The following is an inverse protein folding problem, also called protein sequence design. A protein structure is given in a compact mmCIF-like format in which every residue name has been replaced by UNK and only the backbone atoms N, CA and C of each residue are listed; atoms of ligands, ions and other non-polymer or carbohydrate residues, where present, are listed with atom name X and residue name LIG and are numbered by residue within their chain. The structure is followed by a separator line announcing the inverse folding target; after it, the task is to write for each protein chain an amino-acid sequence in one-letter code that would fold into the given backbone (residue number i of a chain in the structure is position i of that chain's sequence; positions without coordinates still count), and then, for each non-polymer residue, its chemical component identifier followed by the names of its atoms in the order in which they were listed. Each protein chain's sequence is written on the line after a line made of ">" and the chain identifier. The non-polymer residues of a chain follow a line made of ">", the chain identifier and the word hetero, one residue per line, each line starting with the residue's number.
data_IF_910738891266
#
_entry.id   IF_910738891266
#
_cell.length_a   1.000
_cell.length_b   1.000
_cell.length_c   1.000
_cell.angle_alpha   90.00
_cell.angle_beta   90.00
_cell.angle_gamma   90.00
#
_symmetry.space_group_name_H-M   'P 1'
#
loop_
_entity.id
_entity.type
_entity.pdbx_description
1 polymer ?
#
# COMPACT_ATOMS: atom_id res chain seq x y z
N UNK A 1 -11.03 -34.28 -12.91
CA UNK A 1 -10.58 -33.34 -11.92
C UNK A 1 -11.53 -33.08 -10.76
N UNK A 2 -12.99 -33.22 -11.08
CA UNK A 2 -13.74 -33.19 -9.83
C UNK A 2 -14.09 -34.45 -8.92
N UNK A 3 -14.06 -35.52 -9.73
CA UNK A 3 -13.86 -37.35 -9.40
C UNK A 3 -12.62 -36.96 -8.51
N UNK A 4 -11.68 -36.56 -9.15
CA UNK A 4 -10.71 -37.32 -8.73
C UNK A 4 -10.49 -36.26 -6.60
N UNK A 5 -10.79 -34.88 -6.43
CA UNK A 5 -11.25 -34.46 -5.49
C UNK A 5 -11.93 -34.83 -4.65
N UNK A 6 -13.20 -35.55 -4.96
CA UNK A 6 -14.41 -36.50 -4.74
C UNK A 6 -13.64 -37.87 -3.96
N UNK A 7 -12.67 -38.82 -5.04
CA UNK A 7 -12.26 -39.63 -4.46
C UNK A 7 -10.86 -39.38 -2.99
N UNK A 8 -10.61 -38.24 -3.32
CA UNK A 8 -9.52 -38.19 -2.26
C UNK A 8 -9.87 -37.36 -0.75
N UNK A 9 -10.84 -36.64 -1.18
CA UNK A 9 -12.04 -36.51 0.07
C UNK A 9 -12.42 -37.33 0.70
N UNK A 10 -12.99 -38.44 0.56
CA UNK A 10 -13.85 -39.63 1.06
C UNK A 10 -13.05 -40.25 1.75
N UNK A 11 -11.25 -41.19 0.90
CA UNK A 11 -10.21 -41.46 1.13
C UNK A 11 -9.86 -40.94 2.55
N UNK A 12 -9.40 -39.87 2.59
CA UNK A 12 -8.62 -39.15 3.35
C UNK A 12 -9.32 -37.76 4.61
N UNK A 13 -10.06 -37.59 3.92
CA UNK A 13 -11.02 -36.70 4.79
C UNK A 13 -11.55 -35.01 4.40
N UNK A 14 -12.64 -34.24 3.82
CA UNK A 14 -12.31 -33.50 3.01
C UNK A 14 -11.44 -32.28 3.63
N UNK A 15 -10.97 -32.33 4.97
CA UNK A 15 -9.65 -31.76 5.02
C UNK A 15 -8.15 -31.31 4.32
N UNK A 16 -8.23 -32.71 3.63
CA UNK A 16 -7.50 -32.73 2.80
C UNK A 16 -7.06 -31.92 1.35
N UNK A 17 -8.38 -31.39 1.32
CA UNK A 17 -8.55 -30.63 -0.19
C UNK A 17 -8.18 -29.37 0.44
N UNK A 18 -7.41 -28.48 -0.21
CA UNK A 18 -6.81 -27.38 0.72
C UNK A 18 -7.19 -26.57 -0.79
N UNK A 19 -8.32 -25.62 -1.21
CA UNK A 19 -8.36 -24.60 -2.21
C UNK A 19 -6.94 -23.26 -2.09
N UNK A 20 -6.17 -23.38 -3.32
CA UNK A 20 -5.13 -22.17 -2.72
C UNK A 20 -5.89 -21.35 -4.02
N UNK A 21 -6.37 -19.99 -3.63
CA UNK A 21 -6.48 -19.12 -4.29
C UNK A 21 -6.19 -17.54 -3.54
N UNK A 22 -6.51 -16.69 -4.85
CA UNK A 22 -5.87 -15.19 -4.17
C UNK A 22 -6.52 -14.23 -5.22
N UNK A 23 -6.83 -12.93 -5.13
CA UNK A 23 -7.20 -11.60 -5.53
C UNK A 23 -6.84 -12.05 -6.84
N UNK A 24 -7.98 -12.01 -7.92
CA UNK A 24 -7.83 -11.83 -9.63
C UNK A 24 -8.58 -10.84 -9.99
N UNK A 25 -9.62 -11.03 -10.23
CA UNK A 25 -11.03 -10.17 -10.38
C UNK A 25 -11.65 -10.17 -8.92
N UNK A 26 -11.82 -8.92 -8.64
CA UNK A 26 -11.91 -8.61 -7.19
C UNK A 26 -13.44 -8.39 -6.80
N UNK A 27 -14.76 -8.35 -8.14
CA UNK A 27 -15.61 -8.89 -7.96
C UNK A 27 -15.97 -9.90 -6.18
N UNK A 28 -16.96 -9.19 -5.87
CA UNK A 28 -17.61 -10.20 -4.46
C UNK A 28 -17.46 -11.47 -5.18
N UNK A 29 -18.62 -12.06 -5.80
CA UNK A 29 -19.04 -13.20 -6.22
C UNK A 29 -17.90 -13.92 -6.31
N UNK A 30 -17.03 -13.34 -7.56
CA UNK A 30 -15.62 -13.99 -8.23
C UNK A 30 -14.97 -14.33 -7.50
N UNK A 31 -14.08 -13.45 -6.52
CA UNK A 31 -13.17 -13.56 -5.20
C UNK A 31 -13.74 -14.40 -4.14
N UNK A 32 -15.02 -14.51 -3.75
CA UNK A 32 -15.34 -15.25 -2.83
C UNK A 32 -16.24 -16.47 -3.19
N UNK A 33 -16.64 -16.76 -4.38
CA UNK A 33 -17.55 -18.07 -4.53
C UNK A 33 -16.90 -19.16 -4.01
N UNK A 34 -15.22 -19.63 -4.34
CA UNK A 34 -14.70 -20.95 -3.60
C UNK A 34 -15.33 -20.60 -1.84
N UNK A 35 -15.23 -20.12 -1.45
CA UNK A 35 -15.80 -19.85 0.14
C UNK A 35 -16.85 -20.55 0.16
N UNK A 36 -17.96 -20.22 -0.71
CA UNK A 36 -18.71 -21.28 -0.65
C UNK A 36 -18.64 -22.96 -0.58
N UNK A 37 -18.01 -23.75 -1.75
CA UNK A 37 -17.56 -24.70 -2.17
C UNK A 37 -17.26 -25.17 -0.59
N UNK A 38 -15.93 -24.53 -0.60
CA UNK A 38 -15.06 -24.98 1.12
C UNK A 38 -16.06 -25.40 2.20
N UNK A 39 -16.82 -24.16 2.86
CA UNK A 39 -17.57 -24.64 3.75
C UNK A 39 -19.03 -24.66 3.53
N UNK A 40 -19.37 -25.60 2.50
CA UNK A 40 -20.23 -27.04 2.15
C UNK A 40 -19.61 -27.72 2.29
N UNK A 41 -18.50 -28.43 1.53
CA UNK A 41 -17.45 -29.40 1.44
C UNK A 41 -16.81 -29.54 2.79
N UNK A 42 -16.47 -28.87 3.33
CA UNK A 42 -15.49 -28.88 4.88
C UNK A 42 -13.97 -28.71 4.42
N UNK A 43 -13.70 -28.23 3.30
CA UNK A 43 -12.27 -28.18 3.36
C UNK A 43 -11.99 -27.41 3.45
N UNK A 44 -9.94 -27.47 3.75
CA UNK A 44 -9.59 -26.60 4.54
C UNK A 44 -9.19 -24.55 4.40
N UNK A 45 -9.20 -24.30 5.11
CA UNK A 45 -9.04 -22.69 4.83
C UNK A 45 -7.36 -22.40 4.17
N UNK A 46 -7.47 -21.43 3.74
CA UNK A 46 -6.36 -21.07 3.54
C UNK A 46 -6.44 -19.87 4.53
N UNK A 47 -5.15 -19.40 4.78
CA UNK A 47 -4.49 -17.95 5.58
C UNK A 47 -3.80 -17.65 4.08
N UNK A 48 -4.63 -16.18 3.87
CA UNK A 48 -3.93 -14.63 2.84
C UNK A 48 -3.23 -14.12 3.60
N UNK A 49 -2.13 -14.22 3.12
CA UNK A 49 -1.28 -13.53 3.97
C UNK A 49 0.12 -13.02 3.12
N UNK A 50 0.09 -13.20 1.83
CA UNK A 50 1.41 -12.94 1.19
C UNK A 50 1.45 -11.57 0.74
N UNK A 51 0.47 -11.15 0.16
CA UNK A 51 0.23 -9.78 -0.56
C UNK A 51 0.09 -8.58 0.71
N UNK A 52 -1.03 -8.11 1.46
CA UNK A 52 -1.83 -7.21 2.02
C UNK A 52 -1.53 -7.65 3.41
N UNK A 53 -1.49 -8.47 3.92
CA UNK A 53 -1.20 -9.08 5.72
C UNK A 53 -0.27 -8.23 6.34
N UNK A 54 0.87 -7.86 5.55
CA UNK A 54 2.30 -7.20 6.55
C UNK A 54 1.52 -5.72 6.34
N UNK A 55 1.25 -5.09 5.32
CA UNK A 55 1.05 -3.95 5.08
C UNK A 55 -0.32 -3.36 5.77
N UNK A 56 -1.32 -4.49 5.92
CA UNK A 56 -2.12 -4.13 6.77
C UNK A 56 -2.05 -4.31 8.29
N UNK A 57 -1.46 -5.08 8.44
CA UNK A 57 -0.47 -4.36 10.06
C UNK A 57 0.12 -3.23 10.66
N UNK A 58 0.91 -3.27 9.65
CA UNK A 58 1.35 -1.79 9.96
C UNK A 58 0.50 -0.86 9.78
N UNK A 59 -0.74 -0.38 8.70
CA UNK A 59 -1.67 0.64 8.69
C UNK A 59 -2.36 0.51 9.97
N UNK A 60 -3.15 -0.36 10.76
CA UNK A 60 -3.84 -0.74 11.42
C UNK A 60 -3.13 -0.04 12.94
N UNK A 61 -1.58 -0.78 13.05
CA UNK A 61 -0.70 -0.29 14.40
C UNK A 61 -1.00 1.59 14.22
N UNK A 62 -0.55 2.45 12.31
CA UNK A 62 -0.67 3.55 12.87
C UNK A 62 -1.87 3.79 12.47
N UNK A 63 -3.40 3.86 12.11
CA UNK A 63 -4.20 4.46 11.76
C UNK A 63 -5.46 3.88 12.78
N UNK A 64 -5.48 2.45 13.24
CA UNK A 64 -6.45 1.70 13.60
C UNK A 64 -7.59 0.85 13.08
N UNK A 65 -7.37 0.99 11.67
CA UNK A 65 -8.69 0.54 10.88
C UNK A 65 -8.16 0.70 9.16
N UNK A 66 -8.59 -0.48 8.66
CA UNK A 66 -8.12 -0.73 7.19
C UNK A 66 -9.57 1.01 6.74
N UNK A 67 -9.02 2.01 6.22
CA UNK A 67 -10.18 2.93 5.49
C UNK A 67 -9.35 3.88 4.70
N UNK A 68 -9.23 4.21 3.61
CA UNK A 68 -8.87 5.30 2.33
C UNK A 68 -9.76 6.25 2.17
N UNK A 69 -9.61 8.01 1.77
CA UNK A 69 -10.15 8.40 1.03
C UNK A 69 -11.07 8.15 0.02
N UNK A 70 -11.65 8.83 -0.25
CA UNK A 70 -12.24 8.44 -2.26
C UNK A 70 -11.30 8.42 -3.07
N UNK A 71 -10.85 7.99 -4.03
CA UNK A 71 -9.70 8.32 -5.13
C UNK A 71 -10.28 9.00 -5.66
N UNK A 72 -11.61 9.47 -5.88
CA UNK A 72 -11.71 10.61 -6.76
C UNK A 72 -11.25 12.23 -5.94
N UNK A 73 -11.03 11.98 -4.74
CA UNK A 73 -10.88 13.33 -4.21
C UNK A 73 -9.26 13.73 -4.41
N UNK A 74 -8.33 12.67 -5.21
CA UNK A 74 -7.20 13.05 -5.75
C UNK A 74 -7.18 14.12 -6.16
N UNK A 75 -8.11 14.25 -7.05
CA UNK A 75 -8.56 15.56 -8.12
C UNK A 75 -8.31 16.81 -7.48
N UNK A 76 -8.52 16.97 -6.44
CA UNK A 76 -8.04 18.30 -5.26
C UNK A 76 -7.32 18.29 -4.88
N UNK A 77 -6.18 17.38 -4.49
CA UNK A 77 -4.92 17.81 -4.54
C UNK A 77 -3.76 18.51 -5.24
N UNK A 78 -3.19 18.98 -4.57
CA UNK A 78 -1.80 19.78 -4.74
C UNK A 78 -0.46 19.36 -5.10
N UNK A 79 -0.98 17.78 -4.11
CA UNK A 79 0.62 16.99 -4.54
C UNK A 79 -0.63 15.99 -4.32
N UNK A 80 0.12 15.14 -5.70
CA UNK A 80 -0.15 13.32 -5.62
C UNK A 80 1.11 12.43 -5.51
N UNK A 81 1.39 11.90 -4.60
CA UNK A 81 2.09 10.67 -4.54
C UNK A 81 1.92 9.43 -4.84
N UNK A 82 2.38 8.78 -5.38
CA UNK A 82 2.32 7.38 -6.24
C UNK A 82 3.40 6.67 -5.19
N UNK A 83 3.34 6.00 -4.64
CA UNK A 83 4.30 4.94 -4.13
C UNK A 83 4.34 3.74 -4.37
N UNK A 84 5.39 2.75 -4.79
CA UNK A 84 5.07 1.14 -4.98
C UNK A 84 4.16 0.43 -5.95
N UNK A 85 3.85 1.19 -6.97
CA UNK A 85 2.92 0.84 -7.91
C UNK A 85 2.42 1.52 -9.45
N UNK A 86 2.15 0.65 -9.93
CA UNK A 86 2.26 1.07 -11.48
C UNK A 86 1.45 1.54 -12.39
N UNK A 87 1.06 2.49 -11.46
CA UNK A 87 -0.84 2.84 -11.89
C UNK A 87 -0.98 3.26 -13.06
N UNK A 88 -0.47 3.34 -14.38
CA UNK A 88 -0.41 3.75 -15.24
C UNK A 88 -0.96 1.90 -15.73
N UNK A 89 -0.65 1.47 -15.77
CA UNK A 89 -1.11 0.12 -16.31
C UNK A 89 -2.13 -0.86 -14.91
N UNK A 90 -1.73 -0.65 -13.88
CA UNK A 90 -2.36 -1.54 -12.85
C UNK A 90 -3.98 -0.85 -12.32
N UNK A 91 -3.71 0.45 -12.00
CA UNK A 91 -4.74 0.86 -11.39
C UNK A 91 -5.28 2.57 -12.23
N UNK A 92 -5.69 2.31 -13.51
CA UNK A 92 -5.64 3.37 -14.58
C UNK A 92 -6.28 4.70 -14.29
N UNK A 93 -7.60 4.24 -13.06
CA UNK A 93 -8.41 5.57 -12.63
C UNK A 93 -7.54 6.38 -11.57
N UNK A 94 -6.67 5.61 -10.85
CA UNK A 94 -5.64 6.63 -9.82
C UNK A 94 -4.74 7.70 -10.84
N UNK A 95 -4.55 7.08 -11.99
CA UNK A 95 -3.75 8.00 -12.82
C UNK A 95 -4.15 8.93 -13.92
N UNK A 96 -5.72 8.65 -13.92
CA UNK A 96 -6.66 9.97 -14.11
C UNK A 96 -7.04 10.64 -13.60
N UNK A 97 -7.05 10.57 -12.22
CA UNK A 97 -7.32 11.61 -10.98
C UNK A 97 -5.97 11.84 -10.93
N UNK A 98 -4.86 11.77 -10.93
CA UNK A 98 -3.65 12.43 -10.70
C UNK A 98 -3.44 13.93 -11.84
N UNK A 99 -3.39 12.97 -13.07
CA UNK A 99 -3.81 13.90 -13.84
C UNK A 99 -4.57 14.94 -13.86
N UNK A 100 -5.47 14.53 -13.99
CA UNK A 100 -6.72 15.68 -13.51
C UNK A 100 -6.31 16.83 -12.58
N UNK A 101 -5.67 16.68 -11.15
CA UNK A 101 -5.00 17.45 -10.46
C UNK A 101 -4.44 18.37 -11.15
N UNK A 102 -3.46 17.52 -11.72
CA UNK A 102 -2.75 18.17 -12.61
C UNK A 102 -2.78 19.15 -13.39
N UNK A 103 -3.93 19.08 -14.47
CA UNK A 103 -4.64 19.66 -15.43
C UNK A 103 -5.15 21.12 -14.38
N UNK A 104 -5.77 20.96 -13.94
CA UNK A 104 -7.03 21.84 -12.87
C UNK A 104 -6.76 22.37 -12.26
N UNK A 105 -5.55 21.96 -11.55
CA UNK A 105 -4.80 22.91 -10.25
C UNK A 105 -3.32 23.06 -10.41
N UNK A 106 -2.79 22.48 -10.85
CA UNK A 106 -0.88 22.52 -11.33
C UNK A 106 -0.71 21.83 -10.35
N UNK A 107 -1.46 20.55 -9.82
CA UNK A 107 -0.66 19.52 -8.55
C UNK A 107 0.67 18.70 -9.46
N UNK A 108 1.51 18.59 -8.48
CA UNK A 108 2.75 17.85 -9.13
C UNK A 108 2.36 16.57 -8.61
N UNK A 109 2.97 15.49 -9.01
CA UNK A 109 2.68 13.98 -9.38
C UNK A 109 4.16 13.85 -9.35
N UNK A 110 5.00 13.03 -8.14
CA UNK A 110 5.50 12.61 -7.15
C UNK A 110 5.64 11.10 -7.95
N UNK A 111 6.76 10.28 -8.21
CA UNK A 111 6.35 8.73 -7.85
C UNK A 111 7.36 8.01 -7.14
N UNK A 112 7.48 7.27 -6.77
CA UNK A 112 8.32 6.47 -6.00
C UNK A 112 8.09 5.35 -6.35
N UNK A 113 9.24 4.33 -6.91
CA UNK A 113 9.34 2.67 -6.84
C UNK A 113 11.00 2.37 -7.02
N UNK A 114 11.17 1.24 -7.11
CA UNK A 114 12.46 0.37 -7.09
C UNK A 114 12.78 0.29 -8.50
N UNK A 115 11.88 0.69 -9.77
CA UNK A 115 12.52 0.66 -11.32
C UNK A 115 11.67 1.22 -12.10
N UNK A 116 12.22 1.61 -12.77
CA UNK A 116 11.89 2.39 -14.42
C UNK A 116 10.34 2.07 -14.92
N UNK A 117 9.26 2.50 -14.34
CA UNK A 117 8.02 2.25 -14.51
C UNK A 117 7.43 2.85 -15.54
N UNK A 118 6.19 2.77 -16.05
CA UNK A 118 5.35 3.80 -17.22
C UNK A 118 4.89 4.87 -16.68
N UNK A 119 4.67 4.64 -14.90
CA UNK A 119 4.00 5.34 -13.68
C UNK A 119 4.96 7.09 -13.64
N UNK A 120 6.49 5.75 -13.36
CA UNK A 120 7.36 7.27 -13.26
C UNK A 120 7.55 8.61 -14.92
N UNK A 121 7.46 7.62 -15.65
CA UNK A 121 7.73 8.86 -16.75
C UNK A 121 6.43 9.68 -16.68
N UNK A 122 5.85 9.51 -16.02
CA UNK A 122 4.40 10.20 -15.65
C UNK A 122 4.23 11.77 -14.66
N UNK A 123 5.91 11.41 -14.09
CA UNK A 123 6.02 12.13 -12.62
C UNK A 123 6.78 13.49 -13.17
N UNK A 124 6.23 14.39 -11.94
CA UNK A 124 6.99 15.86 -12.45
C UNK A 124 8.44 15.09 -11.47
N UNK A 125 8.30 14.81 -10.30
CA UNK A 125 9.47 14.26 -9.51
C UNK A 125 9.31 12.57 -9.64
N UNK A 126 10.72 11.92 -10.11
CA UNK A 126 10.36 10.46 -9.95
C UNK A 126 11.95 10.43 -8.95
N UNK A 127 11.54 9.57 -8.15
CA UNK A 127 12.21 8.93 -7.51
C UNK A 127 12.41 7.13 -7.09
N UNK A 128 13.49 6.87 -7.60
CA UNK A 128 13.86 5.55 -8.07
C UNK A 128 14.70 5.02 -6.29
N UNK A 129 14.25 4.16 -5.32
CA UNK A 129 14.93 3.59 -4.15
C UNK A 129 15.51 2.13 -4.51
N UNK A 130 16.47 1.80 -3.56
CA UNK A 130 17.18 0.80 -3.47
C UNK A 130 15.85 -0.51 -2.74
N UNK A 131 15.62 -1.47 -3.23
CA UNK A 131 14.83 -2.18 -2.62
C UNK A 131 14.56 -2.55 -1.26
N UNK A 132 13.57 -2.27 -0.20
CA UNK A 132 13.50 -2.86 1.09
C UNK A 132 14.04 -0.83 1.84
N UNK A 133 14.24 0.07 1.27
CA UNK A 133 14.77 1.50 1.80
C UNK A 133 13.42 2.32 1.67
N UNK A 134 11.89 2.02 1.48
CA UNK A 134 10.72 2.75 1.32
C UNK A 134 10.51 3.25 2.78
N UNK A 135 10.38 2.40 3.73
CA UNK A 135 10.92 3.26 5.26
C UNK A 135 11.75 4.33 5.81
N UNK A 136 12.80 4.15 5.02
CA UNK A 136 13.80 5.05 5.58
C UNK A 136 13.63 6.54 4.56
N UNK A 137 13.18 6.40 3.37
CA UNK A 137 12.35 7.58 2.61
C UNK A 137 11.25 8.31 2.88
N UNK A 138 10.29 7.61 3.86
CA UNK A 138 9.38 8.02 4.44
C UNK A 138 9.86 8.59 6.05
N UNK A 139 10.54 8.08 6.67
CA UNK A 139 11.04 8.47 8.12
C UNK A 139 12.08 9.89 7.52
N UNK A 140 13.19 9.49 6.50
CA UNK A 140 13.48 11.40 6.47
C UNK A 140 12.30 12.24 5.91
N UNK A 141 10.84 12.04 4.87
CA UNK A 141 10.06 13.41 4.99
C UNK A 141 9.66 14.16 6.11
N UNK A 142 9.19 12.84 6.96
CA UNK A 142 8.37 12.95 8.14
C UNK A 142 9.08 14.12 8.82
N UNK A 143 10.63 13.75 9.07
CA UNK A 143 11.56 14.53 9.70
C UNK A 143 11.84 16.07 9.22
N UNK A 144 12.40 16.06 8.21
CA UNK A 144 11.90 17.16 7.57
C UNK A 144 10.62 17.92 7.32
N UNK A 145 9.03 17.37 7.50
CA UNK A 145 7.77 18.22 7.83
C UNK A 145 8.20 18.77 9.23
N UNK A 146 8.97 17.50 9.85
CA UNK A 146 8.68 18.23 11.18
C UNK A 146 10.06 19.38 11.82
N UNK A 147 11.03 19.24 11.03
CA UNK A 147 11.89 20.19 11.23
C UNK A 147 12.20 21.85 10.92
N UNK A 148 10.97 21.76 9.52
CA UNK A 148 11.46 22.58 8.59
C UNK A 148 9.66 23.33 9.20
N UNK A 149 8.87 22.82 10.00
CA UNK A 149 7.66 23.23 10.51
C UNK A 149 6.18 23.20 9.41
N UNK A 150 6.80 22.06 8.60
CA UNK A 150 5.41 21.78 7.65
C UNK A 150 4.57 21.07 8.21
N UNK A 151 4.50 20.29 9.75
CA UNK A 151 3.74 19.52 10.41
C UNK A 151 2.52 20.10 10.84
N UNK A 152 1.38 19.64 10.53
CA UNK A 152 -0.13 20.23 10.62
C UNK A 152 0.02 19.88 12.38
N UNK A 153 0.37 20.68 13.01
CA UNK A 153 0.33 20.33 14.58
C UNK A 153 -0.75 20.60 15.36
N UNK A 154 -1.67 21.07 14.91
CA UNK A 154 -3.31 21.04 15.38
C UNK A 154 -4.40 20.04 14.97
N UNK A 155 -4.04 19.33 13.87
CA UNK A 155 -4.21 17.93 13.75
C UNK A 155 -3.84 17.30 14.25
N UNK A 156 -2.41 16.75 14.55
CA UNK A 156 -1.64 15.94 15.56
C UNK A 156 -2.07 15.89 16.90
N UNK A 157 -2.40 17.00 17.27
CA UNK A 157 -2.50 17.36 18.93
C UNK A 157 -3.83 16.88 19.22
N UNK A 158 -4.80 17.01 18.02
CA UNK A 158 -6.04 16.05 18.22
C UNK A 158 -6.69 15.27 17.89
N UNK A 159 -5.85 14.49 16.80
CA UNK A 159 -6.32 12.90 16.44
C UNK A 159 -4.76 11.96 16.57
N UNK A 160 -3.61 12.47 16.69
CA UNK A 160 -2.59 11.58 17.55
C UNK A 160 -2.43 11.26 18.85
N UNK A 161 -2.04 10.12 18.94
CA UNK A 161 -1.18 9.96 20.42
C UNK A 161 0.15 10.55 20.34
N UNK A 162 0.54 10.84 19.61
CA UNK A 162 2.41 11.86 19.60
C UNK A 162 2.27 12.90 18.50
N UNK A 163 2.05 13.36 19.15
CA UNK A 163 1.60 15.12 18.62
C UNK A 163 2.85 15.61 18.43
N UNK A 164 4.07 15.21 18.95
CA UNK A 164 5.23 16.36 18.99
C UNK A 164 6.33 15.42 18.17
N UNK A 165 5.58 14.33 17.57
CA UNK A 165 6.26 13.62 16.72
C UNK A 165 7.91 12.74 17.40
N UNK A 166 7.86 12.44 18.62
CA UNK A 166 9.01 11.92 19.04
C UNK A 166 9.85 10.89 18.66
N UNK A 167 8.57 9.92 18.82
CA UNK A 167 9.19 8.66 17.86
C UNK A 167 9.64 8.64 17.23
N UNK A 168 9.43 9.52 15.82
CA UNK A 168 9.81 9.74 14.57
C UNK A 168 10.95 10.85 14.50
N UNK A 169 10.98 11.20 15.14
CA UNK A 169 12.28 12.36 15.11
C UNK A 169 13.49 12.46 16.07
N UNK A 170 13.46 11.65 16.99
CA UNK A 170 13.97 11.97 18.09
C UNK A 170 14.51 10.20 18.04
N UNK A 171 14.56 9.13 17.88
CA UNK A 171 15.56 7.83 17.65
C UNK A 171 15.41 6.85 16.03
N UNK A 172 14.53 7.63 15.11
CA UNK A 172 14.73 6.87 13.93
C UNK A 172 15.33 8.18 12.46
N UNK A 173 14.80 9.68 13.00
CA UNK A 173 15.53 10.18 12.35
C UNK A 173 16.86 10.81 12.16
N UNK A 174 17.38 10.70 13.11
CA UNK A 174 19.14 10.64 13.36
C UNK A 174 19.43 9.58 12.54
N UNK A 175 19.39 7.91 12.77
CA UNK A 175 19.86 7.26 12.03
C UNK A 175 19.56 7.25 10.76
N UNK A 176 18.04 7.93 10.48
CA UNK A 176 17.59 7.64 9.02
C UNK A 176 18.56 9.16 7.94
N UNK A 177 18.66 10.00 8.87
CA UNK A 177 19.11 11.21 8.13
C UNK A 177 20.77 10.62 7.63
N UNK A 178 21.49 10.66 8.35
CA UNK A 178 22.73 9.80 7.89
C UNK A 178 22.67 8.77 6.78
N UNK A 179 21.78 7.77 6.28
CA UNK A 179 21.40 6.79 5.39
C UNK A 179 20.74 7.98 3.94
N UNK A 180 19.98 8.99 4.52
CA UNK A 180 19.97 9.68 3.22
C UNK A 180 20.81 10.42 2.66
N UNK A 181 21.60 10.81 3.81
CA UNK A 181 22.80 11.12 2.94
C UNK A 181 23.63 10.73 2.07
N UNK A 182 23.69 9.40 2.54
CA UNK A 182 23.75 7.96 1.47
C UNK A 182 23.51 7.67 0.01
N UNK A 183 22.14 8.30 0.22
CA UNK A 183 21.02 7.73 -1.18
C UNK A 183 21.76 9.25 -2.02
N UNK A 184 22.17 8.73 -3.35
CA UNK A 184 22.68 9.36 -4.54
C UNK A 184 21.58 9.32 -5.02
N UNK A 185 21.03 10.73 -5.45
CA UNK A 185 19.56 10.64 -6.51
C UNK A 185 20.46 10.37 -7.83
N UNK A 186 20.38 9.72 -8.63
CA UNK A 186 20.86 9.53 -9.90
C UNK A 186 19.64 10.27 -10.68
#
# INVERSE_FOLDING_TARGET
>A
MAEQFIAKARQHGNETIWPYYYAGTMGLVQRDGINRLRHELKYSRQVNTICTRTSESGWLAGVGKIAGPDPREMAKSDCVIIWGTNAVHTQVNVMTHAIKARKDRGAKIVVVDIYDNPTMKQADMALKLRPGTDAALACATMHIAFRDGYADRAYMEKFTDDPAGRLFVDALGRAVARQVEQVQFE
#
